data_IF_189997268770
#
_entry.id   IF_189997268770
#
_cell.length_a   1.000
_cell.length_b   1.000
_cell.length_c   1.000
_cell.angle_alpha   90.00
_cell.angle_beta   90.00
_cell.angle_gamma   90.00
#
_symmetry.space_group_name_H-M   'P 1'
#
loop_
_entity.id
_entity.type
_entity.pdbx_description
1 polymer ?
#
# COMPACT_ATOMS: atom_id res chain seq x y z
N UNK A 1 18.63 3.43 0.10
CA UNK A 1 16.95 2.67 1.40
C UNK A 1 16.08 4.09 1.10
N UNK A 2 14.89 3.91 1.31
CA UNK A 2 13.66 4.62 1.11
C UNK A 2 13.43 5.20 2.32
N UNK A 3 12.47 6.17 2.48
CA UNK A 3 12.28 6.38 3.92
C UNK A 3 10.17 5.72 3.36
N UNK A 4 9.43 6.28 4.58
CA UNK A 4 8.44 5.54 4.66
C UNK A 4 7.24 6.58 3.32
N UNK A 5 7.38 7.72 3.52
CA UNK A 5 6.70 8.51 2.15
C UNK A 5 7.04 8.50 0.91
N UNK A 6 8.58 8.22 0.89
CA UNK A 6 9.10 7.84 -1.05
C UNK A 6 8.15 6.32 -1.06
N UNK A 7 8.06 5.17 -0.14
CA UNK A 7 7.60 4.30 -0.43
C UNK A 7 6.27 4.01 -0.44
N UNK A 8 4.99 4.81 0.28
CA UNK A 8 3.76 4.97 0.20
C UNK A 8 3.57 6.04 -1.55
N UNK A 9 4.65 6.35 -2.23
CA UNK A 9 4.59 7.34 -3.42
C UNK A 9 4.78 6.55 -4.20
N UNK A 10 5.45 5.20 -3.97
CA UNK A 10 6.08 4.25 -4.90
C UNK A 10 4.91 3.80 -5.22
N UNK A 11 3.83 3.11 -4.17
CA UNK A 11 3.54 2.31 -4.02
C UNK A 11 2.06 3.04 -4.72
N UNK A 12 1.84 3.84 -4.62
CA UNK A 12 0.70 4.79 -5.80
C UNK A 12 0.94 4.97 -7.04
N UNK A 13 1.93 4.84 -7.36
CA UNK A 13 2.67 4.54 -9.20
C UNK A 13 2.69 3.57 -9.18
N UNK A 14 2.56 2.71 -8.75
CA UNK A 14 2.57 1.41 -8.92
C UNK A 14 1.32 0.60 -9.30
N UNK A 15 0.91 0.99 -8.10
CA UNK A 15 -0.49 -0.05 -7.88
C UNK A 15 -1.79 0.98 -8.10
N UNK A 16 -1.37 2.45 -7.97
CA UNK A 16 -3.03 3.09 -8.97
C UNK A 16 -3.65 3.60 -7.36
N UNK A 17 -3.56 3.60 -5.98
CA UNK A 17 -3.89 3.76 -4.93
C UNK A 17 -3.20 3.97 -3.98
N UNK A 18 -3.68 4.91 -3.36
CA UNK A 18 -2.80 5.54 -2.13
C UNK A 18 -2.74 4.22 -0.73
N UNK A 19 -1.92 4.81 0.25
CA UNK A 19 -1.48 3.29 1.35
C UNK A 19 -1.10 4.02 2.57
N UNK A 20 -1.21 4.01 4.08
CA UNK A 20 -0.88 4.67 4.87
C UNK A 20 0.21 3.52 5.59
N UNK A 21 0.96 3.90 5.57
CA UNK A 21 1.89 2.28 6.24
C UNK A 21 1.95 2.47 7.98
N UNK A 22 1.41 1.40 8.61
CA UNK A 22 1.68 1.61 9.92
C UNK A 22 2.16 0.61 10.40
N UNK A 23 2.62 1.13 12.56
CA UNK A 23 3.31 -0.39 12.62
C UNK A 23 2.15 -1.63 13.07
N UNK A 24 3.20 -2.60 13.71
CA UNK A 24 1.88 -3.74 13.84
C UNK A 24 0.93 -3.79 15.12
N UNK A 25 0.90 -2.74 15.82
CA UNK A 25 0.06 -1.90 16.96
C UNK A 25 -1.24 -0.97 16.38
N UNK A 26 -0.89 -0.61 15.14
CA UNK A 26 -2.10 0.29 14.30
C UNK A 26 -1.37 1.53 14.62
N UNK A 27 -0.21 2.37 15.79
CA UNK A 27 0.32 3.28 14.92
C UNK A 27 0.84 3.78 13.79
N UNK A 28 0.62 5.83 13.46
CA UNK A 28 1.03 5.45 11.98
C UNK A 28 2.56 5.79 12.54
N UNK A 29 3.07 5.26 11.27
CA UNK A 29 4.95 5.65 10.71
C UNK A 29 4.69 6.88 9.99
N UNK A 30 6.49 7.55 10.78
CA UNK A 30 6.52 8.46 10.38
C UNK A 30 6.88 8.67 9.00
N UNK A 31 6.71 9.75 8.04
CA UNK A 31 6.57 9.93 6.94
C UNK A 31 8.22 9.88 6.45
N UNK A 32 9.25 10.16 7.61
CA UNK A 32 10.15 10.64 7.22
C UNK A 32 11.44 9.13 7.92
N UNK A 33 10.61 8.81 8.35
CA UNK A 33 11.29 7.28 9.03
C UNK A 33 12.16 6.86 7.67
N UNK A 34 13.72 6.39 8.09
CA UNK A 34 14.16 6.06 6.68
C UNK A 34 14.78 4.48 7.33
N UNK A 35 15.71 3.87 6.12
CA UNK A 35 15.96 2.57 6.49
C UNK A 35 15.07 1.66 5.54
N UNK A 36 13.59 2.04 5.24
CA UNK A 36 12.82 1.01 4.48
C UNK A 36 13.24 0.90 3.23
N UNK A 37 12.83 -1.01 2.78
CA UNK A 37 13.49 -1.59 1.49
C UNK A 37 12.48 -0.28 0.39
N UNK A 38 12.94 -0.43 -0.54
CA UNK A 38 12.32 0.11 -1.74
C UNK A 38 11.29 -0.82 -2.10
N UNK A 39 10.03 -0.28 -2.86
CA UNK A 39 9.06 -0.92 -3.40
C UNK A 39 9.22 -1.94 -4.42
N UNK A 40 9.90 -2.75 -4.63
CA UNK A 40 10.31 -4.07 -5.61
C UNK A 40 9.42 -3.80 -6.82
N UNK A 41 8.35 -3.84 -6.68
CA UNK A 41 7.22 -3.99 -8.33
C UNK A 41 7.33 -2.95 -8.89
N UNK A 42 7.33 -3.30 -10.14
CA UNK A 42 7.54 -2.67 -11.50
C UNK A 42 5.39 -2.09 -11.58
N UNK A 43 5.16 -3.21 -12.21
CA UNK A 43 3.91 -3.46 -12.76
C UNK A 43 2.17 -3.63 -11.42
N UNK A 44 1.48 -3.20 -11.86
CA UNK A 44 0.64 -2.74 -10.60
C UNK A 44 -0.38 -4.17 -10.79
N UNK A 45 -0.76 -5.19 -9.21
CA UNK A 45 -0.91 -6.31 -9.43
C UNK A 45 -2.29 -6.40 -10.19
N UNK A 46 -3.00 -7.67 -10.87
CA UNK A 46 -4.26 -7.77 -11.40
C UNK A 46 -5.39 -6.96 -11.25
N UNK A 47 -5.95 -6.28 -11.71
CA UNK A 47 -7.68 -5.95 -11.10
C UNK A 47 -8.56 -6.80 -10.45
N UNK A 48 -8.31 -7.79 -11.08
CA UNK A 48 -9.27 -9.51 -9.96
C UNK A 48 -8.57 -9.39 -8.43
N UNK A 49 -7.73 -9.23 -8.38
CA UNK A 49 -7.32 -9.38 -7.52
C UNK A 49 -7.78 -8.34 -6.11
N UNK A 50 -7.58 -8.64 -4.90
CA UNK A 50 -8.58 -7.86 -3.76
C UNK A 50 -6.93 -7.15 -3.11
N UNK A 51 -7.77 -6.78 -2.24
CA UNK A 51 -6.76 -5.50 -1.70
C UNK A 51 -5.76 -6.27 -0.54
N UNK A 52 -6.77 -7.86 0.21
CA UNK A 52 -5.93 -8.21 1.38
C UNK A 52 -4.82 -9.32 0.01
N UNK A 53 -5.09 -9.79 -0.79
CA UNK A 53 -4.54 -10.01 -1.60
C UNK A 53 -2.96 -9.63 -1.91
N UNK A 54 -3.59 -8.21 -2.09
CA UNK A 54 -1.75 -6.93 -2.50
C UNK A 54 -1.16 -7.32 -0.99
N UNK A 55 -2.50 -7.35 0.17
CA UNK A 55 -1.12 -7.16 1.42
C UNK A 55 -0.38 -7.88 1.32
N UNK A 56 -0.96 -9.38 1.81
CA UNK A 56 -0.27 -10.18 1.52
C UNK A 56 1.22 -10.83 1.00
N UNK A 57 0.56 -10.66 -0.61
CA UNK A 57 1.40 -11.26 -1.98
C UNK A 57 2.05 -10.38 -1.81
N UNK A 58 2.30 -8.88 -1.63
CA UNK A 58 3.29 -8.10 -1.85
C UNK A 58 3.65 -6.85 -0.59
N UNK A 59 3.05 -6.20 -0.01
CA UNK A 59 2.95 -5.56 1.11
C UNK A 59 3.93 -6.47 2.42
N UNK A 60 3.28 -7.26 2.59
CA UNK A 60 3.72 -7.78 4.21
C UNK A 60 5.28 -8.85 3.37
N UNK A 61 5.73 -9.71 2.33
CA UNK A 61 6.65 -9.98 2.33
C UNK A 61 7.90 -8.63 1.76
N UNK A 62 7.68 -7.42 1.58
CA UNK A 62 8.95 -6.44 1.70
C UNK A 62 8.86 -6.11 2.47
N UNK A 63 7.94 -5.74 3.59
CA UNK A 63 7.91 -5.20 4.67
C UNK A 63 6.88 -5.68 6.25
N UNK A 64 7.88 -7.35 6.55
CA UNK A 64 7.25 -8.28 7.09
C UNK A 64 6.68 -7.38 8.53
N UNK A 65 7.99 -6.83 9.10
CA UNK A 65 7.57 -5.80 10.25
C UNK A 65 6.64 -4.69 10.72
N UNK A 66 5.63 -4.49 9.65
CA UNK A 66 4.76 -3.33 9.36
C UNK A 66 3.44 -3.86 8.51
N UNK A 67 2.07 -2.93 9.21
CA UNK A 67 0.85 -3.04 8.08
C UNK A 67 0.82 -2.43 7.33
N UNK A 68 -0.10 -2.06 6.36
CA UNK A 68 -0.45 -1.09 6.02
C UNK A 68 -2.48 -0.92 5.72
N UNK A 69 -2.37 0.21 5.24
CA UNK A 69 -4.16 0.40 4.99
C UNK A 69 -3.97 1.41 3.50
N UNK A 70 -5.14 0.43 2.25
CA UNK A 70 -5.18 0.77 1.17
C UNK A 70 -6.17 2.08 1.71
N UNK A 71 -6.09 2.81 1.13
CA UNK A 71 -6.92 4.13 1.28
C UNK A 71 -7.90 4.26 -0.59
N UNK A 72 -8.68 4.50 0.12
CA UNK A 72 -9.66 5.06 -1.51
C UNK A 72 -9.48 7.23 -1.43
N UNK A 73 -9.83 7.43 -2.32
CA UNK A 73 -9.37 8.68 -2.77
C UNK A 73 -9.68 9.92 -1.90
N UNK A 74 -10.96 9.73 -0.82
CA UNK A 74 -11.63 10.01 0.17
C UNK A 74 -10.52 10.02 1.56
N UNK A 75 -9.39 9.01 1.47
CA UNK A 75 -8.62 8.35 2.39
C UNK A 75 -8.94 7.99 3.44
N UNK A 76 -10.46 6.99 3.48
CA UNK A 76 -10.37 6.15 4.23
C UNK A 76 -9.99 5.07 3.51
N UNK A 77 -10.10 3.99 5.12
CA UNK A 77 -9.42 2.23 4.51
C UNK A 77 -10.76 1.90 3.81
N UNK A 78 -9.98 1.05 3.11
CA UNK A 78 -10.72 -0.04 2.11
C UNK A 78 -10.84 -1.09 2.19
N UNK A 79 -11.46 -2.05 2.17
CA UNK A 79 -12.25 -3.21 3.03
C UNK A 79 -11.12 -4.29 2.14
N UNK A 80 -10.83 -4.99 2.81
CA UNK A 80 -9.74 -6.14 2.02
C UNK A 80 -10.31 -6.85 0.88
N UNK A 81 -11.79 -7.17 0.74
CA UNK A 81 -12.46 -7.95 -0.16
C UNK A 81 -12.60 -7.21 -1.49
N UNK A 82 -12.34 -5.61 -1.09
CA UNK A 82 -12.34 -4.63 -2.32
C UNK A 82 -11.33 -5.25 -3.44
N UNK A 83 -11.74 -5.29 -4.76
CA UNK A 83 -11.20 -5.39 -5.91
C UNK A 83 -10.00 -4.13 -6.04
N UNK A 84 -8.87 -4.89 -6.72
CA UNK A 84 -8.26 -3.91 -6.63
C UNK A 84 -8.62 -2.78 -8.10
N UNK A 85 -9.16 -3.33 -9.12
CA UNK A 85 -9.66 -2.82 -10.20
C UNK A 85 -11.11 -1.66 -9.94
N UNK A 86 -11.21 -2.32 -9.10
CA UNK A 86 -12.76 -1.33 -8.20
C UNK A 86 -12.09 -0.04 -7.95
N UNK A 87 -11.36 -0.09 -6.55
CA UNK A 87 -10.40 1.02 -6.09
C UNK A 87 -9.72 1.68 -7.12
N UNK A 88 -9.17 1.38 -8.20
CA UNK A 88 -8.41 1.98 -9.15
C UNK A 88 -9.39 2.65 -9.41
N UNK A 89 -10.45 2.87 -9.89
CA UNK A 89 -11.76 3.18 -10.98
C UNK A 89 -11.95 4.62 -10.19
N UNK A 90 -11.71 4.06 -8.22
CA UNK A 90 -12.77 5.92 -8.06
C UNK A 90 -11.63 6.44 -7.50
N UNK A 91 -9.80 6.25 -8.11
CA UNK A 91 -9.12 7.67 -8.29
C UNK A 91 -9.28 8.12 -9.89
N UNK A 92 -10.15 7.97 -10.91
CA UNK A 92 -9.71 8.19 -11.71
C UNK A 92 -10.63 9.43 -12.10
#
# INVERSE_FOLDING_TARGET
>A
MATVGAVEKRIFSVEGFQVTIRHLDGRNVRDDRTRMPQYPFRRALADASNVAAWKEGRFQRVYPGFEVDALGPDGRSVHGATLLGTLRREYA
#
